data_IF_966570171883
#
_entry.id   IF_966570171883
#
_cell.length_a   1.000
_cell.length_b   1.000
_cell.length_c   1.000
_cell.angle_alpha   90.00
_cell.angle_beta   90.00
_cell.angle_gamma   90.00
#
_symmetry.space_group_name_H-M   'P 1'
#
loop_
_entity.id
_entity.type
_entity.pdbx_description
1 polymer ?
#
# COMPACT_ATOMS: atom_id res chain seq x y z
N UNK A 1 -16.43 -22.13 -23.86
CA UNK A 1 -16.31 -22.22 -22.17
C UNK A 1 -14.92 -21.90 -22.25
N UNK A 2 -13.89 -21.58 -22.71
CA UNK A 2 -12.85 -20.78 -22.79
C UNK A 2 -13.23 -19.36 -22.28
N UNK A 3 -13.49 -18.85 -22.89
CA UNK A 3 -14.22 -16.95 -22.60
C UNK A 3 -14.45 -16.27 -21.12
N UNK A 4 -15.42 -17.29 -20.37
CA UNK A 4 -15.53 -16.96 -18.99
C UNK A 4 -14.38 -17.59 -18.12
N UNK A 5 -13.72 -18.64 -18.55
CA UNK A 5 -11.94 -18.58 -17.76
C UNK A 5 -11.53 -17.97 -17.67
N UNK A 6 -11.00 -17.42 -18.98
CA UNK A 6 -10.01 -16.29 -19.27
C UNK A 6 -10.52 -15.24 -18.78
N UNK A 7 -11.61 -14.77 -18.56
CA UNK A 7 -12.41 -13.38 -17.99
C UNK A 7 -11.80 -13.49 -16.99
N UNK A 8 -12.35 -14.94 -15.58
CA UNK A 8 -11.71 -15.07 -14.84
C UNK A 8 -10.40 -15.05 -13.59
N UNK A 9 -9.80 -15.87 -14.90
CA UNK A 9 -8.49 -15.63 -14.64
C UNK A 9 -7.55 -14.72 -14.93
N UNK A 10 -7.85 -13.52 -15.77
CA UNK A 10 -6.98 -12.28 -15.76
C UNK A 10 -7.81 -11.20 -14.84
N UNK A 11 -9.45 -11.97 -14.26
CA UNK A 11 -9.70 -10.79 -12.87
C UNK A 11 -8.71 -10.91 -11.80
N UNK A 12 -8.60 -12.42 -11.82
CA UNK A 12 -8.02 -13.01 -10.72
C UNK A 12 -6.20 -12.38 -10.56
N UNK A 13 -6.31 -11.85 -12.04
CA UNK A 13 -4.56 -11.73 -12.17
C UNK A 13 -4.32 -10.14 -11.34
N UNK A 14 -5.38 -9.39 -12.45
CA UNK A 14 -5.65 -7.87 -11.87
C UNK A 14 -5.87 -7.56 -10.86
N UNK A 15 -6.29 -8.34 -9.51
CA UNK A 15 -6.63 -8.06 -8.73
C UNK A 15 -5.50 -8.48 -7.66
N UNK A 16 -4.63 -9.41 -8.07
CA UNK A 16 -3.07 -9.35 -7.16
C UNK A 16 -2.42 -8.09 -7.51
N UNK A 17 -2.40 -7.89 -9.15
CA UNK A 17 -1.84 -6.73 -9.29
C UNK A 17 -1.87 -5.40 -8.57
N UNK A 18 -3.35 -4.88 -8.31
CA UNK A 18 -4.25 -3.97 -7.70
C UNK A 18 -3.80 -3.89 -6.07
N UNK A 19 -3.78 -5.15 -5.70
CA UNK A 19 -3.70 -5.73 -4.37
C UNK A 19 -2.10 -5.38 -3.60
N UNK A 20 -1.32 -5.16 -4.55
CA UNK A 20 -0.31 -5.29 -4.43
C UNK A 20 0.09 -3.81 -3.36
N UNK A 21 -0.03 -2.71 -3.62
CA UNK A 21 -0.14 -1.65 -3.52
C UNK A 21 -0.69 -0.94 -2.36
N UNK A 22 -1.83 -1.83 -1.62
CA UNK A 22 -3.10 -1.82 -0.87
C UNK A 22 -2.33 -2.71 0.38
N UNK A 23 -1.71 -3.74 0.28
CA UNK A 23 -1.31 -4.90 0.90
C UNK A 23 0.16 -4.52 1.65
N UNK A 24 0.94 -3.71 0.92
CA UNK A 24 2.19 -2.90 1.23
C UNK A 24 1.77 -1.41 2.45
N UNK A 25 0.80 -0.97 1.99
CA UNK A 25 0.16 0.31 2.61
C UNK A 25 -0.30 -0.25 3.81
N UNK A 26 -1.05 -0.66 4.05
CA UNK A 26 -1.68 -1.40 4.90
C UNK A 26 -1.15 -2.22 6.17
N UNK A 27 -0.02 -2.93 5.68
CA UNK A 27 0.92 -3.40 6.21
C UNK A 27 1.58 -2.13 7.20
N UNK A 28 2.23 -1.49 6.48
CA UNK A 28 2.95 -0.22 6.80
C UNK A 28 2.10 0.66 7.77
N UNK A 29 1.03 1.05 7.58
CA UNK A 29 0.16 1.37 8.47
C UNK A 29 -0.71 0.80 10.08
N UNK A 30 -0.19 -0.87 9.73
CA UNK A 30 -0.13 -1.41 10.84
C UNK A 30 0.99 -1.62 12.11
N UNK A 31 2.01 -0.79 11.30
CA UNK A 31 3.36 -0.89 12.32
C UNK A 31 3.36 0.50 12.90
N UNK A 32 2.43 1.03 12.75
CA UNK A 32 2.38 2.74 13.13
C UNK A 32 1.81 2.51 14.48
N UNK A 33 0.35 2.14 13.72
CA UNK A 33 -0.50 2.13 14.60
C UNK A 33 -0.55 0.96 15.35
N UNK A 34 -0.43 -0.23 15.78
CA UNK A 34 0.55 -1.06 16.48
C UNK A 34 1.30 -0.57 17.50
N UNK A 35 2.11 0.63 17.41
CA UNK A 35 3.03 1.51 18.02
C UNK A 35 1.93 2.23 18.80
N UNK A 36 0.90 2.94 18.59
CA UNK A 36 -0.04 3.95 18.81
C UNK A 36 0.46 5.56 18.18
N UNK A 37 0.78 5.00 16.89
CA UNK A 37 0.73 6.46 16.03
C UNK A 37 -0.19 5.68 14.93
N UNK A 38 -1.15 6.62 14.27
CA UNK A 38 -2.11 6.58 13.65
C UNK A 38 -0.91 7.63 12.65
N UNK A 39 -0.94 6.86 11.39
CA UNK A 39 -0.53 7.96 9.94
C UNK A 39 -1.76 7.87 8.74
N UNK A 40 -2.32 8.99 8.81
CA UNK A 40 -3.10 8.83 7.50
C UNK A 40 -1.83 10.05 6.70
N UNK A 41 -1.12 9.78 6.76
CA UNK A 41 0.30 10.08 5.80
C UNK A 41 0.67 9.34 5.18
N UNK A 42 0.07 7.74 5.04
CA UNK A 42 0.66 6.86 3.90
C UNK A 42 0.46 7.62 2.43
N UNK A 43 -0.52 7.85 2.13
CA UNK A 43 -0.94 7.94 0.71
C UNK A 43 0.11 8.94 0.06
N UNK A 44 0.42 10.30 0.76
CA UNK A 44 1.71 11.18 0.77
C UNK A 44 3.17 10.81 0.56
N UNK A 45 3.35 9.68 1.47
CA UNK A 45 4.27 9.18 1.58
C UNK A 45 4.38 7.96 0.60
N UNK A 46 3.51 7.27 -0.03
CA UNK A 46 3.21 6.50 -0.54
C UNK A 46 3.47 7.32 -2.34
N UNK A 47 2.81 8.75 -2.96
CA UNK A 47 3.15 9.54 -3.69
C UNK A 47 4.20 10.06 -3.82
N UNK A 48 5.06 10.32 -2.93
CA UNK A 48 6.45 10.64 -2.80
C UNK A 48 7.22 9.82 -3.35
N UNK A 49 6.97 8.61 -2.58
CA UNK A 49 8.02 7.22 -3.29
C UNK A 49 8.01 7.02 -4.64
N UNK A 50 6.50 6.81 -5.29
CA UNK A 50 6.16 6.96 -6.66
C UNK A 50 7.52 7.64 -7.58
N UNK A 51 6.86 9.06 -7.46
CA UNK A 51 7.37 10.51 -7.74
C UNK A 51 9.10 9.99 -7.62
N UNK A 52 9.51 9.53 -6.15
CA UNK A 52 11.37 9.64 -6.55
C UNK A 52 11.22 7.91 -7.03
N UNK A 53 11.00 7.33 -7.33
CA UNK A 53 11.23 5.82 -7.99
C UNK A 53 11.39 6.62 -9.24
N UNK A 54 10.10 6.61 -9.80
CA UNK A 54 10.01 6.83 -11.45
C UNK A 54 11.16 8.22 -12.09
N UNK A 55 11.52 9.28 -11.02
CA UNK A 55 12.48 9.78 -11.49
C UNK A 55 13.58 9.42 -11.76
N UNK A 56 14.18 9.42 -10.26
CA UNK A 56 15.18 8.29 -10.46
C UNK A 56 15.59 7.31 -11.63
N UNK A 57 14.58 6.60 -11.77
CA UNK A 57 14.36 5.38 -13.07
C UNK A 57 14.90 5.90 -14.43
N UNK A 58 14.12 6.85 -13.97
CA UNK A 58 14.10 7.92 -16.03
C UNK A 58 15.48 8.59 -16.18
N UNK A 59 16.40 9.01 -14.98
CA UNK A 59 17.25 9.61 -15.10
C UNK A 59 19.17 8.17 -15.01
N UNK A 60 18.83 7.57 -14.27
CA UNK A 60 19.72 6.29 -13.62
C UNK A 60 19.73 5.19 -14.54
N UNK A 61 18.15 5.03 -15.42
CA UNK A 61 18.18 3.71 -15.95
C UNK A 61 17.89 2.42 -15.41
N UNK A 62 17.70 2.69 -14.05
CA UNK A 62 17.83 1.43 -12.98
C UNK A 62 16.93 1.23 -12.19
N UNK A 63 15.68 0.36 -12.19
CA UNK A 63 14.21 0.15 -11.35
C UNK A 63 14.80 0.12 -9.76
N UNK A 64 16.22 -0.57 -9.38
CA UNK A 64 16.49 -0.73 -8.23
C UNK A 64 17.16 0.39 -8.08
N UNK A 65 17.56 1.50 -8.61
CA UNK A 65 18.20 3.10 -7.59
C UNK A 65 16.77 3.52 -7.93
N UNK A 66 15.71 3.72 -8.71
CA UNK A 66 14.21 4.06 -7.89
C UNK A 66 13.64 3.59 -6.63
N UNK A 67 13.61 2.19 -6.50
CA UNK A 67 13.17 1.37 -5.33
C UNK A 67 13.85 2.14 -4.28
N UNK A 68 15.31 2.12 -4.04
CA UNK A 68 16.28 2.93 -3.50
C UNK A 68 15.44 4.27 -3.10
N UNK A 69 15.62 5.27 -4.02
CA UNK A 69 15.17 6.60 -4.19
C UNK A 69 13.79 6.53 -3.47
N UNK A 70 13.01 5.65 -3.96
CA UNK A 70 11.17 5.74 -3.18
C UNK A 70 11.66 5.64 -1.70
N UNK A 71 12.17 4.32 -1.32
CA UNK A 71 12.66 3.80 0.17
C UNK A 71 12.82 5.20 1.25
N UNK A 72 14.14 5.68 0.49
CA UNK A 72 14.59 6.97 1.20
C UNK A 72 13.73 8.26 1.31
N UNK A 73 13.08 8.75 0.19
CA UNK A 73 12.02 9.76 -0.06
C UNK A 73 10.89 9.26 1.27
N UNK A 74 10.23 8.33 1.61
CA UNK A 74 8.96 7.82 1.95
C UNK A 74 9.61 7.51 3.69
N UNK A 75 10.93 7.35 4.14
CA UNK A 75 11.45 7.80 5.23
C UNK A 75 11.60 8.67 5.43
N UNK A 76 12.08 9.61 4.70
CA UNK A 76 11.89 11.63 5.21
C UNK A 76 10.94 12.18 5.82
N UNK A 77 9.63 11.25 5.36
CA UNK A 77 8.74 11.90 5.57
C UNK A 77 7.74 10.70 6.63
N UNK A 78 8.50 9.73 6.67
CA UNK A 78 7.95 9.14 7.87
C UNK A 78 8.89 9.52 9.00
N UNK A 79 9.98 9.96 9.18
CA UNK A 79 10.42 10.95 10.05
C UNK A 79 10.25 12.22 10.39
N UNK A 80 9.82 13.30 9.60
CA UNK A 80 9.26 13.88 9.77
C UNK A 80 7.69 13.89 10.48
N UNK A 81 6.90 12.92 9.65
CA UNK A 81 5.73 12.43 11.03
C UNK A 81 6.17 12.05 12.12
N UNK A 82 7.31 11.15 12.73
CA UNK A 82 7.28 10.51 13.74
C UNK A 82 7.98 11.96 14.37
N UNK A 83 8.80 13.03 13.92
CA UNK A 83 8.94 13.80 14.57
C UNK A 83 7.87 14.98 15.11
N UNK A 84 7.42 15.11 14.38
CA UNK A 84 5.50 16.20 14.90
C UNK A 84 4.90 15.10 16.09
N UNK A 85 4.85 14.14 15.20
CA UNK A 85 4.10 12.88 16.55
C UNK A 85 4.73 12.77 18.13
N UNK A 86 5.72 12.16 18.02
CA UNK A 86 6.57 11.51 18.75
C UNK A 86 7.40 12.32 19.84
N UNK A 87 7.67 12.81 19.21
CA UNK A 87 8.80 14.27 19.97
C UNK A 87 8.03 15.52 20.34
N UNK A 88 6.97 16.06 19.72
CA UNK A 88 6.48 17.25 19.40
C UNK A 88 4.80 17.19 19.89
N UNK A 89 4.31 15.58 20.35
CA UNK A 89 3.30 15.29 20.66
C UNK A 89 2.47 15.91 19.89
N UNK A 90 2.63 16.40 18.58
CA UNK A 90 1.40 17.23 17.33
C UNK A 90 0.45 15.77 17.20
N UNK A 91 -0.56 16.67 17.09
CA UNK A 91 -1.67 15.80 16.46
C UNK A 91 -1.24 14.97 15.00
N UNK A 92 -1.52 13.73 15.34
CA UNK A 92 -1.04 12.49 14.19
C UNK A 92 -1.98 12.76 13.18
N UNK A 93 -3.16 13.31 12.65
CA UNK A 93 -4.39 12.98 11.79
C UNK A 93 -4.07 14.37 11.40
N UNK A 94 -3.44 15.52 11.63
CA UNK A 94 -3.58 17.28 11.34
C UNK A 94 -1.82 16.73 11.28
N UNK A 95 -0.81 16.34 11.20
CA UNK A 95 0.61 16.05 10.71
C UNK A 95 0.44 15.33 9.65
N UNK A 96 -0.59 14.21 9.24
CA UNK A 96 -0.66 12.96 8.52
C UNK A 96 -1.14 13.97 6.63
N UNK A 97 -1.99 14.81 7.56
CA UNK A 97 -2.82 15.53 6.31
C UNK A 97 -2.04 16.38 5.81
N UNK A 98 -1.24 16.88 6.86
CA UNK A 98 0.26 18.16 6.01
C UNK A 98 0.81 17.54 5.22
N UNK A 99 1.25 16.29 5.27
CA UNK A 99 2.26 15.27 4.43
C UNK A 99 1.51 15.04 3.40
N UNK A 100 0.02 14.48 3.30
CA UNK A 100 -0.48 14.11 1.87
C UNK A 100 -0.36 15.76 0.83
N UNK A 101 -0.71 16.68 2.08
CA UNK A 101 -0.86 18.30 1.07
C UNK A 101 0.27 18.66 0.11
N UNK A 102 1.63 18.03 1.05
CA UNK A 102 2.83 18.69 0.65
C UNK A 102 3.19 17.45 -0.40
N UNK A 103 2.76 16.23 0.11
CA UNK A 103 3.29 15.09 -1.09
C UNK A 103 2.76 15.92 -2.74
N UNK A 104 1.14 16.28 -2.29
CA UNK A 104 0.42 16.29 -3.74
C UNK A 104 0.72 17.68 -4.75
N UNK A 105 1.56 18.78 -3.83
CA UNK A 105 1.89 19.94 -4.58
C UNK A 105 3.13 19.43 -5.00
N UNK A 106 3.83 18.89 -4.10
CA UNK A 106 5.31 19.19 -4.18
C UNK A 106 5.84 17.82 -5.38
N UNK A 107 5.45 16.70 -5.09
CA UNK A 107 5.28 16.10 -6.25
C UNK A 107 4.94 16.31 -7.73
N UNK A 108 3.25 16.89 -7.68
CA UNK A 108 3.56 18.08 -9.18
C UNK A 108 4.09 18.99 -9.87
N UNK A 109 5.06 19.74 -8.94
CA UNK A 109 5.59 20.77 -9.04
C UNK A 109 6.79 20.43 -9.13
N UNK A 110 7.64 19.35 -8.59
CA UNK A 110 8.91 19.03 -8.94
C UNK A 110 9.10 18.57 -10.36
N UNK A 111 8.05 17.09 -10.19
CA UNK A 111 7.75 16.31 -11.41
C UNK A 111 7.91 17.47 -13.45
N UNK A 112 7.01 18.60 -12.58
CA UNK A 112 6.88 19.37 -14.04
C UNK A 112 8.31 20.83 -13.99
N UNK A 113 9.21 20.71 -13.17
CA UNK A 113 10.18 21.83 -13.13
C UNK A 113 11.52 20.77 -13.68
N UNK A 114 11.49 19.48 -12.99
CA UNK A 114 12.41 18.67 -13.70
C UNK A 114 12.34 18.12 -15.79
N UNK A 115 10.97 17.56 -15.54
CA UNK A 115 10.88 17.65 -17.07
C UNK A 115 9.87 17.79 -17.61
N UNK A 116 9.31 18.63 -17.41
CA UNK A 116 8.32 19.86 -18.39
C UNK A 116 7.23 18.74 -18.98
N UNK A 117 6.77 17.98 -18.38
CA UNK A 117 5.84 17.23 -18.89
C UNK A 117 4.44 16.98 -18.09
N UNK A 118 3.71 18.48 -17.84
CA UNK A 118 2.47 18.45 -17.00
C UNK A 118 2.47 17.67 -15.73
N UNK A 119 3.38 17.95 -14.95
CA UNK A 119 3.33 17.08 -13.56
C UNK A 119 3.82 15.71 -13.82
N UNK A 120 4.13 14.96 -14.83
CA UNK A 120 4.72 13.81 -15.17
C UNK A 120 6.25 13.51 -15.34
N UNK A 121 6.75 12.27 -15.31
CA UNK A 121 8.04 11.76 -15.54
C UNK A 121 7.47 11.43 -17.01
N UNK A 122 9.19 10.81 -17.47
CA UNK A 122 8.90 10.05 -18.95
C UNK A 122 8.97 8.74 -18.63
N UNK A 123 8.15 8.43 -19.53
CA UNK A 123 7.58 7.25 -19.82
C UNK A 123 9.18 6.28 -19.42
N UNK A 124 9.24 5.35 -18.60
CA UNK A 124 10.29 4.15 -18.80
C UNK A 124 10.13 2.74 -19.51
N UNK A 125 11.19 3.14 -19.89
CA UNK A 125 11.62 1.54 -20.82
C UNK A 125 11.65 0.37 -19.69
N UNK A 126 11.89 -1.09 -20.81
CA UNK A 126 11.47 -1.75 -20.29
C UNK A 126 13.08 -2.23 -19.30
N UNK A 127 13.74 -1.59 -19.29
CA UNK A 127 15.15 -1.79 -18.21
C UNK A 127 15.47 -0.77 -17.19
N UNK A 128 13.83 0.13 -17.28
CA UNK A 128 14.05 0.90 -15.90
C UNK A 128 12.99 0.57 -15.07
N UNK A 129 12.48 -0.53 -15.51
CA UNK A 129 10.99 -1.23 -15.13
C UNK A 129 11.01 -2.45 -14.10
N UNK A 130 10.47 -2.66 -13.09
CA UNK A 130 10.27 -4.27 -12.28
C UNK A 130 9.28 -4.99 -13.49
N UNK A 131 9.16 -5.73 -14.59
CA UNK A 131 8.57 -6.69 -15.58
C UNK A 131 9.10 -7.86 -14.63
N UNK A 132 7.62 -8.70 -15.64
CA UNK A 132 7.07 -9.75 -14.70
C UNK A 132 8.43 -10.69 -14.85
N UNK A 133 8.24 -11.70 -13.67
CA UNK A 133 9.43 -12.74 -13.80
C UNK A 133 8.35 -13.46 -14.16
N UNK A 134 9.24 -14.78 -15.56
CA UNK A 134 8.14 -15.81 -15.62
C UNK A 134 9.52 -16.85 -15.13
N UNK A 135 8.50 -17.90 -14.37
CA UNK A 135 9.21 -18.87 -13.63
C UNK A 135 9.27 -20.11 -14.42
N UNK A 136 10.08 -20.75 -14.36
CA UNK A 136 10.25 -22.57 -14.75
C UNK A 136 9.21 -22.99 -14.69
N UNK A 137 8.91 -24.10 -15.78
CA UNK A 137 7.55 -24.98 -15.60
C UNK A 137 6.27 -24.09 -16.06
N UNK A 138 5.99 -22.85 -16.27
CA UNK A 138 4.99 -22.17 -16.55
C UNK A 138 4.46 -22.90 -17.90
N UNK A 139 5.81 -22.89 -19.14
CA UNK A 139 5.40 -23.43 -20.42
C UNK A 139 4.98 -24.62 -20.33
N UNK A 140 5.58 -25.95 -19.68
CA UNK A 140 4.99 -27.17 -19.15
C UNK A 140 3.88 -27.27 -18.94
N UNK A 141 3.34 -26.70 -18.08
CA UNK A 141 1.82 -26.25 -17.41
C UNK A 141 0.95 -25.85 -18.24
N UNK A 142 1.04 -25.18 -19.35
CA UNK A 142 0.43 -24.31 -20.08
C UNK A 142 -0.62 -25.38 -20.70
N UNK A 143 -0.97 -26.49 -20.66
CA UNK A 143 -1.12 -27.52 -21.46
C UNK A 143 -2.42 -28.16 -20.91
N UNK A 144 -2.74 -27.36 -19.54
CA UNK A 144 -3.89 -27.82 -18.45
C UNK A 144 -4.28 -26.75 -18.32
N UNK A 145 -5.73 -26.37 -18.86
CA UNK A 145 -6.73 -24.80 -19.73
C UNK A 145 -7.21 -24.09 -18.34
N UNK A 146 -6.85 -24.71 -17.04
CA UNK A 146 -7.51 -23.70 -16.03
C UNK A 146 -5.70 -23.72 -14.98
N UNK A 147 -5.21 -24.99 -14.47
CA UNK A 147 -4.14 -25.31 -13.51
C UNK A 147 -2.68 -24.48 -14.31
N UNK A 148 -2.96 -24.53 -15.93
CA UNK A 148 -1.37 -23.80 -16.40
C UNK A 148 -2.01 -22.36 -15.88
N UNK A 149 -3.24 -21.91 -16.89
CA UNK A 149 -3.11 -20.18 -16.55
C UNK A 149 -3.47 -19.87 -15.15
N UNK A 150 -4.16 -20.20 -14.06
CA UNK A 150 -3.51 -19.83 -13.22
C UNK A 150 -2.12 -19.98 -12.52
N UNK A 151 -1.44 -21.06 -13.17
CA UNK A 151 0.23 -20.77 -12.49
C UNK A 151 1.00 -19.83 -13.60
N UNK A 152 0.54 -19.88 -14.85
CA UNK A 152 1.40 -19.19 -15.23
C UNK A 152 0.97 -17.23 -15.28
N UNK A 153 -0.37 -17.07 -14.97
CA UNK A 153 -0.72 -15.85 -15.21
C UNK A 153 -0.93 -15.35 -13.39
N UNK A 154 -1.37 -15.84 -12.59
CA UNK A 154 -1.56 -15.62 -11.01
C UNK A 154 -0.28 -15.60 -10.53
N UNK A 155 0.58 -17.08 -10.73
CA UNK A 155 1.55 -16.96 -9.58
C UNK A 155 2.77 -16.41 -10.32
N UNK A 156 3.08 -16.68 -11.91
CA UNK A 156 4.65 -16.66 -12.27
C UNK A 156 4.50 -15.48 -13.47
N UNK A 157 3.54 -14.72 -13.20
CA UNK A 157 3.57 -13.51 -14.50
C UNK A 157 3.53 -12.45 -13.89
N UNK A 158 4.08 -12.37 -12.22
CA UNK A 158 4.26 -11.10 -11.41
C UNK A 158 5.35 -10.49 -11.48
N UNK A 159 5.39 -9.37 -11.11
CA UNK A 159 6.76 -8.55 -10.92
C UNK A 159 7.59 -9.42 -9.70
N UNK A 160 8.78 -8.82 -9.10
CA UNK A 160 9.50 -8.81 -8.03
C UNK A 160 8.58 -8.17 -6.57
N UNK A 161 8.05 -7.18 -7.01
CA UNK A 161 7.42 -6.48 -5.79
C UNK A 161 5.91 -6.80 -5.53
N UNK A 162 5.25 -7.78 -6.42
CA UNK A 162 4.17 -8.54 -5.82
C UNK A 162 4.73 -9.55 -5.10
N UNK A 163 5.79 -10.56 -5.23
CA UNK A 163 6.23 -11.29 -4.23
C UNK A 163 7.02 -10.96 -2.79
N UNK A 164 6.80 -9.24 -3.23
CA UNK A 164 7.66 -8.76 -1.86
C UNK A 164 6.72 -8.49 -1.05
N UNK A 165 5.26 -8.32 -1.79
CA UNK A 165 3.82 -8.02 -1.00
C UNK A 165 3.60 -9.07 -0.14
N UNK A 166 3.80 -10.47 -0.82
CA UNK A 166 2.77 -11.89 -0.56
C UNK A 166 3.93 -11.98 0.45
N UNK A 167 5.42 -11.75 0.67
CA UNK A 167 6.19 -11.96 1.25
C UNK A 167 5.95 -11.50 2.75
N UNK A 168 5.15 -10.17 2.42
CA UNK A 168 5.58 -9.14 3.98
C UNK A 168 4.27 -9.66 4.75
N UNK A 169 3.47 -10.14 3.92
CA UNK A 169 1.99 -10.26 5.28
C UNK A 169 2.70 -11.83 5.98
N UNK A 170 3.31 -12.53 5.68
CA UNK A 170 3.39 -13.62 6.54
C UNK A 170 4.97 -13.19 6.95
N UNK A 171 5.65 -12.61 6.90
CA UNK A 171 6.65 -11.99 7.99
C UNK A 171 6.13 -10.89 8.67
N UNK A 172 5.30 -9.64 8.05
CA UNK A 172 4.39 -9.41 9.70
C UNK A 172 3.96 -9.51 10.35
N UNK A 173 3.61 -11.31 10.17
CA UNK A 173 2.87 -11.97 11.28
C UNK A 173 3.31 -12.35 12.04
N UNK A 174 5.01 -13.20 11.47
CA UNK A 174 5.55 -13.73 12.65
C UNK A 174 6.29 -12.52 13.33
N UNK A 175 6.80 -11.49 12.46
CA UNK A 175 7.12 -10.37 13.71
C UNK A 175 6.44 -9.95 14.71
N UNK A 176 4.92 -9.49 14.26
CA UNK A 176 4.46 -8.81 15.12
C UNK A 176 3.34 -10.22 16.30
N UNK A 177 3.67 -11.46 15.91
CA UNK A 177 3.55 -12.55 16.74
C UNK A 177 4.11 -13.72 17.49
N UNK A 178 5.20 -13.34 16.87
CA UNK A 178 6.77 -14.60 17.27
C UNK A 178 7.98 -14.15 18.03
N UNK A 179 8.07 -12.74 17.62
CA UNK A 179 9.67 -11.34 17.61
C UNK A 179 9.34 -10.57 19.13
N UNK A 180 10.03 -10.72 19.94
CA UNK A 180 10.60 -9.93 21.07
C UNK A 180 10.22 -8.52 20.69
N UNK A 181 10.81 -7.89 19.06
CA UNK A 181 9.68 -6.77 18.56
C UNK A 181 8.59 -6.45 18.95
N UNK A 182 7.59 -7.65 17.76
CA UNK A 182 6.37 -7.37 18.03
C UNK A 182 5.45 -7.39 19.03
N UNK A 183 5.64 -8.26 19.65
CA UNK A 183 5.21 -8.23 21.51
C UNK A 183 5.55 -6.69 22.22
N UNK A 184 6.55 -6.16 21.87
CA UNK A 184 6.85 -4.96 22.73
C UNK A 184 5.78 -4.00 21.73
N UNK A 185 5.68 -4.24 20.35
CA UNK A 185 5.18 -2.82 19.76
C UNK A 185 3.77 -3.04 20.19
N UNK A 186 3.13 -4.18 19.86
CA UNK A 186 1.68 -4.28 20.27
C UNK A 186 1.39 -3.62 22.23
N UNK A 187 2.20 -4.16 22.97
CA UNK A 187 2.59 -3.73 24.12
C UNK A 187 2.17 -2.18 24.19
N UNK A 188 3.45 -1.50 23.33
CA UNK A 188 2.71 -0.03 23.48
C UNK A 188 1.64 0.71 22.79
N UNK A 189 1.22 -0.16 21.79
CA UNK A 189 0.12 0.39 21.61
C UNK A 189 -0.91 0.31 22.44
N UNK A 190 -1.00 -1.12 23.46
CA UNK A 190 -1.96 -0.95 24.57
C UNK A 190 -1.81 -0.29 25.81
N UNK A 191 -0.90 -0.43 26.12
CA UNK A 191 -0.49 0.18 27.34
C UNK A 191 1.10 1.22 27.83
N UNK A 192 1.21 1.84 26.65
CA UNK A 192 2.46 2.25 26.73
C UNK A 192 3.62 2.75 28.20
N UNK A 193 2.93 3.40 29.03
CA UNK A 193 2.81 3.29 30.44
C UNK A 193 3.80 2.28 31.29
N UNK A 194 3.08 1.29 31.10
CA UNK A 194 3.62 -0.67 31.49
C UNK A 194 4.63 -0.48 30.66
N UNK A 195 4.86 -0.14 29.37
CA UNK A 195 6.28 -0.92 28.77
C UNK A 195 7.40 0.11 29.30
N UNK A 196 7.44 0.97 29.51
CA UNK A 196 8.26 2.49 30.26
C UNK A 196 8.67 2.01 31.40
N UNK A 197 7.80 1.63 32.06
CA UNK A 197 8.17 0.87 33.41
C UNK A 197 8.74 -0.16 33.69
N UNK A 198 8.63 -1.08 32.25
CA UNK A 198 9.01 -2.43 32.14
C UNK A 198 10.75 -1.85 31.82
N UNK A 199 11.45 -0.81 31.45
CA UNK A 199 12.29 -0.14 31.13
C UNK A 199 12.88 0.03 29.76
N UNK A 200 11.72 -0.29 29.15
CA UNK A 200 11.67 -0.38 27.33
C UNK A 200 11.53 1.10 27.14
N UNK A 201 12.77 1.43 26.16
CA UNK A 201 12.28 2.92 25.38
C UNK A 201 10.92 2.81 24.79
N UNK A 202 9.87 3.36 25.11
CA UNK A 202 8.60 3.19 24.01
C UNK A 202 8.88 4.58 23.05
N UNK A 203 9.24 5.43 23.06
CA UNK A 203 9.75 6.64 22.09
C UNK A 203 10.24 5.97 20.73
N UNK A 204 11.84 5.02 21.18
CA UNK A 204 12.26 4.08 20.28
C UNK A 204 11.36 3.56 19.27
N UNK A 205 10.73 3.02 20.26
CA UNK A 205 10.07 1.58 19.42
C UNK A 205 8.93 2.50 18.33
N UNK A 206 8.28 3.53 18.59
CA UNK A 206 7.50 4.24 18.04
C UNK A 206 8.36 4.77 16.78
N UNK A 207 9.41 5.10 17.03
CA UNK A 207 10.02 5.71 15.34
C UNK A 207 10.85 4.56 14.56
N UNK A 208 10.57 3.18 15.17
CA UNK A 208 10.61 1.55 14.31
C UNK A 208 9.74 1.53 13.93
N UNK A 209 8.77 1.66 14.34
CA UNK A 209 7.51 1.65 13.64
C UNK A 209 7.42 2.62 12.38
N UNK A 210 7.04 3.84 12.38
CA UNK A 210 7.10 5.07 11.98
C UNK A 210 8.09 4.95 10.80
N UNK A 211 9.39 4.01 10.93
CA UNK A 211 10.26 4.18 9.96
C UNK A 211 9.85 2.89 8.65
N UNK A 212 9.08 1.52 9.70
CA UNK A 212 9.00 0.81 8.65
C UNK A 212 8.31 0.85 7.82
N UNK A 213 7.26 2.17 8.49
CA UNK A 213 5.66 2.69 7.58
C UNK A 213 6.16 2.95 6.62
N UNK A 214 7.11 3.80 7.13
CA UNK A 214 8.21 4.83 5.36
C UNK A 214 8.47 3.82 4.62
N UNK A 215 9.56 2.85 4.81
CA UNK A 215 10.10 1.90 3.85
C UNK A 215 8.96 0.89 3.15
N UNK A 216 7.69 0.50 4.13
CA UNK A 216 6.61 0.05 3.08
C UNK A 216 5.91 0.92 2.71
N UNK A 217 5.54 2.30 2.50
CA UNK A 217 5.07 3.33 1.64
C UNK A 217 6.32 3.47 0.56
N UNK A 218 7.41 3.40 0.52
CA UNK A 218 8.44 3.67 -0.35
C UNK A 218 8.22 2.44 -1.35
N UNK A 219 8.17 1.10 -1.14
CA UNK A 219 8.36 0.06 -1.81
C UNK A 219 7.06 0.30 -2.73
N UNK A 220 5.85 0.51 -2.09
CA UNK A 220 4.30 0.77 -2.07
C UNK A 220 4.28 1.53 -3.72
N UNK A 221 5.05 3.02 -2.94
CA UNK A 221 4.69 3.80 -4.44
C UNK A 221 5.68 3.26 -5.62
N UNK A 222 7.17 3.03 -5.02
CA UNK A 222 7.86 2.10 -6.33
C UNK A 222 7.04 1.43 -7.29
N UNK A 223 6.04 0.23 -6.25
CA UNK A 223 5.29 -0.13 -7.56
C UNK A 223 4.33 0.66 -8.43
N UNK A 224 3.89 1.59 -7.64
CA UNK A 224 3.06 1.94 -8.93
C UNK A 224 3.25 2.98 -10.07
N UNK A 225 4.65 3.37 -9.84
CA UNK A 225 5.42 4.25 -11.08
C UNK A 225 6.35 3.78 -11.43
N UNK A 226 6.92 2.17 -11.43
CA UNK A 226 7.85 1.99 -11.69
C UNK A 226 7.77 0.26 -12.49
N UNK A 227 6.19 -0.43 -11.65
CA UNK A 227 6.00 -1.96 -12.13
C UNK A 227 4.61 -1.93 -12.70
N UNK A 228 3.44 -0.91 -12.19
CA UNK A 228 2.02 -1.34 -12.52
C UNK A 228 1.95 -0.03 -13.71
N UNK A 229 2.32 1.20 -13.29
CA UNK A 229 2.80 2.20 -13.94
C UNK A 229 3.76 2.20 -15.12
N UNK A 230 4.41 3.59 -16.07
CA UNK A 230 5.77 3.07 -16.91
C UNK A 230 6.26 4.52 -16.60
N UNK A 231 6.06 5.00 -15.27
CA UNK A 231 6.37 6.29 -14.82
C UNK A 231 5.37 6.99 -13.51
N UNK A 232 5.77 8.15 -13.63
CA UNK A 232 5.14 9.47 -12.70
C UNK A 232 3.92 9.87 -13.34
N UNK A 233 2.81 10.09 -12.65
CA UNK A 233 1.71 11.00 -12.58
C UNK A 233 1.08 11.23 -11.69
N UNK A 234 0.76 12.51 -12.06
CA UNK A 234 -0.08 13.03 -10.62
C UNK A 234 -1.03 12.83 -9.79
N UNK A 235 -0.73 12.70 -8.55
CA UNK A 235 -2.10 11.85 -8.02
C UNK A 235 -2.45 10.64 -8.30
N UNK A 236 -1.23 9.83 -8.86
CA UNK A 236 -1.75 8.67 -8.90
C UNK A 236 -1.23 7.28 -8.20
N UNK A 237 -1.50 7.71 -6.77
CA UNK A 237 -1.90 6.97 -5.46
C UNK A 237 -3.11 7.08 -5.21
N UNK A 238 -4.17 8.33 -5.55
CA UNK A 238 -5.80 8.14 -6.01
C UNK A 238 -6.34 7.50 -4.64
N UNK A 239 -5.74 8.14 -3.57
CA UNK A 239 -6.14 7.75 -2.08
C UNK A 239 -6.25 5.84 -1.95
N UNK A 240 -5.66 5.45 -2.68
CA UNK A 240 -4.77 3.72 -2.15
C UNK A 240 -4.39 3.99 -0.83
N UNK A 241 -3.39 5.29 -0.39
CA UNK A 241 -3.27 5.06 0.93
C UNK A 241 -4.34 4.94 2.08
N UNK A 242 -5.49 6.00 1.57
CA UNK A 242 -6.81 5.33 2.77
C UNK A 242 -7.59 4.57 2.60
N UNK A 243 -7.40 3.49 1.45
CA UNK A 243 -8.29 2.28 1.28
C UNK A 243 -7.54 1.63 2.36
N UNK A 244 -6.01 1.85 2.03
CA UNK A 244 -5.09 0.44 2.79
C UNK A 244 -5.62 0.54 4.35
N UNK A 245 -5.43 1.71 4.62
CA UNK A 245 -6.16 2.22 6.10
C UNK A 245 -7.68 1.44 6.59
N UNK A 246 -8.54 1.97 5.25
CA UNK A 246 -9.79 1.47 5.53
C UNK A 246 -9.58 -0.82 6.04
N UNK A 247 -8.55 -1.28 4.54
CA UNK A 247 -8.86 -2.41 4.83
C UNK A 247 -7.76 -2.79 6.21
N UNK A 248 -6.79 -2.09 6.86
CA UNK A 248 -6.29 -2.54 8.17
C UNK A 248 -7.55 -2.78 9.32
N UNK A 249 -8.26 -1.71 9.15
CA UNK A 249 -9.67 -1.73 10.13
C UNK A 249 -10.41 -2.64 10.35
N UNK A 250 -10.80 -2.87 8.65
CA UNK A 250 -11.77 -4.21 8.39
C UNK A 250 -10.83 -5.66 8.83
N UNK A 251 -9.83 -5.78 9.03
CA UNK A 251 -8.77 -6.69 9.28
C UNK A 251 -8.79 -6.50 10.80
N UNK A 252 -9.02 -5.67 11.42
CA UNK A 252 -8.77 -5.52 13.00
C UNK A 252 -7.56 -5.84 13.18
N UNK A 253 -6.67 -4.81 12.20
CA UNK A 253 -5.00 -4.89 12.96
C UNK A 253 -4.92 -6.19 12.91
N UNK A 254 -5.10 -7.73 11.97
CA UNK A 254 -4.63 -8.83 11.93
C UNK A 254 -3.76 -8.94 10.18
N UNK A 255 -2.73 -9.04 10.07
CA UNK A 255 -2.10 -9.18 8.72
C UNK A 255 -2.94 -9.96 7.75
N UNK A 256 -2.93 -11.30 8.02
CA UNK A 256 -4.08 -12.04 7.06
C UNK A 256 -5.41 -11.72 6.66
N UNK A 257 -6.17 -11.10 7.77
CA UNK A 257 -7.68 -10.45 7.51
C UNK A 257 -7.50 -9.12 6.67
N UNK A 258 -6.33 -8.54 7.01
CA UNK A 258 -6.05 -7.40 6.02
C UNK A 258 -5.85 -7.30 4.76
N UNK A 259 -4.99 -8.75 4.67
CA UNK A 259 -4.91 -9.02 3.23
C UNK A 259 -6.05 -9.40 2.49
N UNK A 260 -7.20 -10.06 3.20
CA UNK A 260 -8.10 -10.32 2.82
C UNK A 260 -8.81 -8.93 2.21
N UNK A 261 -8.83 -7.98 3.41
CA UNK A 261 -9.75 -6.45 3.09
C UNK A 261 -9.04 -5.67 1.52
N UNK A 262 -7.57 -5.89 1.35
CA UNK A 262 -6.96 -5.51 0.16
C UNK A 262 -7.14 -6.16 -1.43
N UNK A 263 -7.78 -7.62 -0.76
CA UNK A 263 -7.68 -8.08 -2.27
C UNK A 263 -9.28 -8.12 -2.02
N UNK A 264 -10.48 -8.20 -1.62
CA UNK A 264 -11.93 -7.26 -1.59
C UNK A 264 -11.26 -5.85 -2.27
N UNK A 265 -10.84 -5.09 -2.02
CA UNK A 265 -10.86 -3.78 -2.52
C UNK A 265 -10.06 -3.77 -4.02
N UNK A 266 -8.75 -4.64 -4.29
CA UNK A 266 -8.54 -4.82 -5.31
C UNK A 266 -9.33 -5.53 -6.41
N UNK A 267 -10.14 -6.71 -6.04
CA UNK A 267 -10.84 -7.43 -6.57
C UNK A 267 -12.19 -6.57 -7.69
N UNK A 268 -12.72 -5.79 -6.25
CA UNK A 268 -13.62 -4.73 -6.63
C UNK A 268 -12.95 -3.83 -8.02
N UNK A 269 -11.34 -3.32 -7.46
CA UNK A 269 -11.24 -2.11 -9.10
C UNK A 269 -10.67 -2.76 -9.66
N UNK A 270 -10.58 -4.29 -9.95
CA UNK A 270 -10.44 -4.92 -10.80
C UNK A 270 -11.68 -4.98 -11.67
N UNK A 271 -12.74 -5.45 -10.91
CA UNK A 271 -13.96 -5.45 -11.98
C UNK A 271 -14.51 -4.39 -12.24
N UNK A 272 -14.14 -3.14 -11.77
CA UNK A 272 -14.78 -1.35 -11.72
C UNK A 272 -14.07 -1.69 -13.14
N UNK A 273 -12.41 -1.79 -13.48
CA UNK A 273 -11.94 -1.25 -14.40
C UNK A 273 -12.31 -2.16 -15.86
N UNK A 274 -12.79 -3.48 -15.54
CA UNK A 274 -13.25 -4.39 -16.39
C UNK A 274 -14.64 -3.93 -17.32
N UNK A 275 -15.72 -3.46 -16.37
CA UNK A 275 -16.83 -3.28 -16.68
C UNK A 275 -16.67 -1.42 -17.10
N UNK A 276 -15.81 -0.66 -17.13
CA UNK A 276 -16.13 0.55 -18.21
C UNK A 276 -15.55 0.09 -19.43
N UNK A 277 -16.94 1.28 -19.99
CA UNK A 277 -17.15 1.09 -21.39
C UNK A 277 -17.97 -0.43 -21.91
N UNK A 278 -18.20 -1.17 -20.82
CA UNK A 278 -19.25 -2.40 -21.60
C UNK A 278 -20.70 -2.29 -21.33
N UNK A 279 -21.29 -2.34 -22.65
CA UNK A 279 -22.26 -2.04 -23.16
C UNK A 279 -23.10 -3.03 -22.00
N UNK A 280 -24.27 -3.36 -20.83
CA UNK A 280 -24.72 -3.96 -20.21
C UNK A 280 -25.98 -4.48 -20.67
N UNK A 281 -26.64 -5.64 -20.68
CA UNK A 281 -27.26 -6.38 -21.76
C UNK A 281 -28.85 -6.04 -21.26
N UNK A 282 -29.04 -5.06 -20.32
CA UNK A 282 -30.41 -4.37 -19.77
C UNK A 282 -30.51 -2.98 -19.51
N UNK A 283 -29.15 -2.43 -19.17
CA UNK A 283 -29.50 -0.92 -19.18
C UNK A 283 -28.73 -0.01 -20.13
N UNK A 284 -27.91 -0.91 -21.19
CA UNK A 284 -27.10 0.22 -22.09
C UNK A 284 -25.91 0.69 -21.05
N UNK A 285 -24.60 1.56 -22.07
CA UNK A 285 -23.75 1.90 -21.46
C UNK A 285 -24.21 3.11 -19.87
N UNK A 286 -23.51 2.09 -18.97
CA UNK A 286 -23.45 2.63 -17.53
C UNK A 286 -22.78 3.66 -17.73
N UNK A 287 -22.32 5.04 -17.11
CA UNK A 287 -21.64 5.93 -17.05
C UNK A 287 -20.61 5.85 -16.33
N UNK A 288 -19.62 6.06 -16.33
CA UNK A 288 -17.97 5.71 -15.98
C UNK A 288 -17.86 6.05 -14.52
N UNK A 289 -19.02 7.26 -14.24
CA UNK A 289 -18.56 7.64 -12.82
C UNK A 289 -19.32 6.85 -11.83
N UNK A 290 -20.40 6.18 -12.34
CA UNK A 290 -21.29 5.21 -11.57
C UNK A 290 -20.54 3.85 -11.03
N UNK A 291 -19.98 3.53 -12.12
CA UNK A 291 -19.12 2.26 -11.56
C UNK A 291 -17.81 2.67 -10.94
N UNK A 292 -17.54 4.01 -11.09
CA UNK A 292 -16.25 4.04 -10.25
C UNK A 292 -16.80 4.06 -8.78
N UNK A 293 -17.66 4.49 -8.59
CA UNK A 293 -18.01 4.46 -7.32
C UNK A 293 -18.67 3.11 -6.53
N UNK A 294 -18.35 1.93 -7.37
CA UNK A 294 -18.81 0.31 -7.07
C UNK A 294 -18.07 0.00 -6.04
N UNK A 295 -16.59 0.25 -6.01
CA UNK A 295 -15.54 0.09 -4.54
C UNK A 295 -16.24 0.85 -3.32
N UNK A 296 -16.68 2.05 -3.56
CA UNK A 296 -16.50 2.29 -2.39
C UNK A 296 -18.22 2.14 -1.88
N UNK A 297 -19.15 1.89 -1.95
CA UNK A 297 -20.45 1.20 -1.91
C UNK A 297 -20.07 -0.13 -1.44
N UNK A 298 -18.99 -0.64 -1.87
CA UNK A 298 -18.95 -2.27 -0.86
C UNK A 298 -17.77 -2.25 0.27
N UNK A 299 -17.45 -0.96 0.35
CA UNK A 299 -16.91 -0.66 1.32
C UNK A 299 -18.06 0.09 2.95
N UNK A 300 -18.69 0.69 2.35
CA UNK A 300 -19.92 0.95 3.26
C UNK A 300 -20.54 -0.19 3.75
N UNK A 301 -20.90 -1.10 2.64
CA UNK A 301 -22.01 -2.17 2.78
C UNK A 301 -21.36 -2.85 3.64
N UNK A 302 -19.83 -3.16 3.46
CA UNK A 302 -18.92 -4.67 4.39
C UNK A 302 -18.94 -3.78 6.05
N UNK A 303 -18.38 -2.41 5.60
CA UNK A 303 -17.98 -1.64 7.26
C UNK A 303 -19.85 -1.97 7.68
N UNK A 304 -20.79 -1.66 7.25
CA UNK A 304 -22.15 -1.58 7.71
C UNK A 304 -22.48 -3.11 8.33
N UNK A 305 -22.32 -3.96 7.74
CA UNK A 305 -22.96 -5.07 7.49
C UNK A 305 -21.91 -6.27 8.53
N UNK A 306 -20.80 -6.48 8.32
CA UNK A 306 -20.79 -7.77 8.54
C UNK A 306 -18.79 -7.32 9.45
N UNK A 307 -18.82 -6.68 9.47
CA UNK A 307 -16.97 -6.03 10.42
C UNK A 307 -17.18 -6.08 11.79
N UNK A 308 -18.78 -5.74 12.64
CA UNK A 308 -18.96 -5.44 13.94
C UNK A 308 -18.03 -4.45 14.34
N UNK A 309 -17.93 -4.96 16.26
CA UNK A 309 -17.14 -3.76 16.82
C UNK A 309 -15.49 -3.97 16.87
N UNK A 310 -14.64 -3.32 15.80
CA UNK A 310 -13.50 -2.82 15.54
C UNK A 310 -12.91 -2.10 16.41
N UNK A 311 -12.05 -2.81 17.70
CA UNK A 311 -11.64 -2.08 18.58
C UNK A 311 -10.03 -2.08 18.30
N UNK A 312 -9.55 -0.43 18.21
CA UNK A 312 -8.16 0.01 17.94
C UNK A 312 -7.11 0.01 19.30
N UNK A 313 -5.99 -0.08 18.77
CA UNK A 313 -5.00 0.07 19.77
C UNK A 313 -5.03 1.16 20.92
N UNK A 314 -5.27 0.82 21.93
CA UNK A 314 -6.06 1.92 23.17
C UNK A 314 -5.04 2.66 23.02
N UNK A 315 -4.01 3.40 22.78
CA UNK A 315 -3.02 4.32 22.81
C UNK A 315 -3.08 5.31 21.34
N UNK A 316 -3.27 4.43 20.32
CA UNK A 316 -3.57 5.10 18.99
C UNK A 316 -4.21 6.26 18.97
N UNK A 317 -3.43 7.07 18.21
CA UNK A 317 -3.46 8.64 18.76
C UNK A 317 -3.01 9.46 19.62
N UNK A 318 -2.57 8.35 20.40
CA UNK A 318 -2.34 9.38 21.83
C UNK A 318 -1.14 9.69 21.72
N UNK A 319 -0.72 10.84 21.95
CA UNK A 319 0.70 11.09 22.31
C UNK A 319 1.42 10.59 24.06
N UNK A 320 2.16 9.92 24.01
CA UNK A 320 2.78 9.60 25.08
C UNK A 320 3.41 10.77 25.62
N UNK A 321 2.85 10.64 27.32
CA UNK A 321 4.41 11.51 28.46
C UNK A 321 4.37 9.97 29.45
N UNK A 322 5.92 10.01 29.19
CA UNK A 322 6.67 9.94 30.13
C UNK A 322 6.88 10.56 32.02
N UNK A 323 6.15 9.80 32.47
CA UNK A 323 5.69 10.18 34.27
C UNK A 323 7.27 10.08 34.39
N UNK A 324 7.13 11.51 34.82
CA UNK A 324 9.16 11.57 35.71
C UNK A 324 8.80 11.21 37.10
#
# INVERSE_FOLDING_TARGET
>A
MDDTALWIVSLLASTVRLATPLVLAALAGFYSERAGVVDIGLEGKMLTGAFAAAATAAVTGSPWLGLAAAIAASLVLALVHGFACITHRGDQVVAGVAINTIAAGLTAVLSNAWFDLGGRTPSLDSGQRFLSLHFPLAETVRGVPLLGRLYGEVIGGQNVLVYLAALAVPATSWIAYRTRFGLRLRAVGENPAAVDTAGISVTWLRYRAVLITGALCGVAGAYLSTAQGAGFQENMTAGKGYLALAALILGKWRPYPTLAGCLLFAATDALQTRLQGVAMPVIGTVPVQIIEVLPYILTVLLLAGFVGKSIPPKAAGRAYVKDR
#
